data_IF_538164859395
#
_entry.id   IF_538164859395
#
_cell.length_a   1.000
_cell.length_b   1.000
_cell.length_c   1.000
_cell.angle_alpha   90.00
_cell.angle_beta   90.00
_cell.angle_gamma   90.00
#
_symmetry.space_group_name_H-M   'P 1'
#
loop_
_entity.id
_entity.type
_entity.pdbx_description
1 polymer ?
#
# COMPACT_ATOMS: atom_id res chain seq x y z
N UNK A 1 -18.20 -22.09 0.60
CA UNK A 1 -18.08 -22.74 -0.79
C UNK A 1 -16.68 -23.00 -1.44
N UNK A 2 -16.47 -24.39 -1.87
CA UNK A 2 -15.08 -24.55 -2.43
C UNK A 2 -14.82 -23.66 -4.09
N UNK A 3 -13.77 -23.36 -4.22
CA UNK A 3 -12.97 -21.95 -4.96
C UNK A 3 -13.98 -22.15 -6.56
N UNK A 4 -14.54 -21.77 -6.86
CA UNK A 4 -14.69 -21.11 -7.98
C UNK A 4 -16.24 -21.51 -8.59
N UNK A 5 -16.85 -22.11 -7.72
CA UNK A 5 -18.33 -22.22 -8.70
C UNK A 5 -19.37 -20.97 -8.15
N UNK A 6 -20.34 -21.07 -9.67
CA UNK A 6 -21.10 -20.06 -9.34
C UNK A 6 -22.54 -20.56 -8.70
N UNK A 7 -23.25 -20.24 -8.01
CA UNK A 7 -24.17 -20.99 -7.76
C UNK A 7 -25.89 -20.67 -7.74
N UNK A 8 -26.83 -21.13 -8.62
CA UNK A 8 -27.88 -20.45 -9.10
C UNK A 8 -28.73 -20.82 -7.16
N UNK A 9 -29.68 -20.23 -7.02
CA UNK A 9 -30.47 -19.82 -5.86
C UNK A 9 -31.96 -19.44 -6.21
N UNK A 10 -32.92 -20.96 -6.22
CA UNK A 10 -34.33 -20.85 -6.95
C UNK A 10 -34.99 -20.88 -5.27
N UNK A 11 -36.08 -20.19 -5.54
CA UNK A 11 -37.05 -20.32 -4.72
C UNK A 11 -38.27 -21.22 -5.89
N UNK A 12 -38.89 -22.22 -5.37
CA UNK A 12 -39.67 -23.29 -6.47
C UNK A 12 -39.67 -23.15 -7.92
N UNK A 13 -38.47 -23.41 -8.44
CA UNK A 13 -38.17 -23.01 -9.54
C UNK A 13 -38.01 -21.74 -9.96
N UNK A 14 -38.39 -20.65 -9.50
CA UNK A 14 -38.09 -19.83 -10.04
C UNK A 14 -36.57 -19.17 -9.51
N UNK A 15 -35.69 -18.49 -10.63
CA UNK A 15 -34.32 -17.76 -9.82
C UNK A 15 -34.51 -16.76 -8.93
N UNK A 16 -34.25 -16.59 -7.73
CA UNK A 16 -34.35 -15.75 -7.13
C UNK A 16 -33.09 -14.78 -7.23
N UNK A 17 -31.40 -15.26 -6.76
CA UNK A 17 -30.55 -14.62 -6.88
C UNK A 17 -29.05 -15.95 -7.93
N UNK A 18 -27.86 -15.09 -7.68
CA UNK A 18 -26.80 -15.85 -8.38
C UNK A 18 -25.85 -16.01 -6.80
N UNK A 19 -25.08 -16.65 -6.84
CA UNK A 19 -23.87 -16.36 -5.95
C UNK A 19 -23.27 -16.39 -6.71
N UNK A 20 -21.97 -15.27 -6.68
CA UNK A 20 -20.66 -15.90 -7.68
C UNK A 20 -19.42 -15.89 -6.78
N UNK A 21 -18.51 -16.68 -6.74
CA UNK A 21 -16.99 -16.50 -6.30
C UNK A 21 -16.56 -15.34 -6.41
N UNK A 22 -16.51 -14.31 -5.21
CA UNK A 22 -15.66 -12.91 -5.69
C UNK A 22 -13.67 -13.70 -5.49
N UNK A 23 -13.09 -12.73 -6.76
CA UNK A 23 -12.02 -13.28 -6.72
C UNK A 23 -11.49 -12.64 -5.69
N UNK A 24 -10.28 -13.77 -5.51
CA UNK A 24 -10.14 -13.26 -4.66
C UNK A 24 -7.91 -12.69 -4.99
N UNK A 25 -8.17 -11.61 -4.25
CA UNK A 25 -6.69 -10.70 -5.17
C UNK A 25 -5.44 -11.52 -4.70
N UNK A 26 -5.00 -12.05 -5.58
CA UNK A 26 -4.34 -12.75 -5.66
C UNK A 26 -2.90 -12.38 -5.33
N UNK A 27 -1.68 -13.54 -4.27
CA UNK A 27 -0.54 -12.87 -4.14
C UNK A 27 -0.65 -11.96 -2.82
N UNK A 28 0.34 -11.94 -2.47
CA UNK A 28 1.28 -11.37 -0.71
C UNK A 28 0.94 -10.49 -0.74
N UNK A 29 0.61 -9.30 -1.50
CA UNK A 29 0.58 -8.09 -1.55
C UNK A 29 -0.91 -7.70 -1.20
N UNK A 30 -1.81 -8.50 -1.37
CA UNK A 30 -3.16 -8.42 -1.81
C UNK A 30 -3.32 -9.34 -0.30
N UNK A 31 -3.16 -10.25 -0.07
CA UNK A 31 -3.06 -10.88 1.37
C UNK A 31 -3.20 -9.87 2.62
N UNK A 32 -1.42 -9.23 2.57
CA UNK A 32 -1.43 -8.73 3.96
C UNK A 32 -2.23 -7.34 3.54
N UNK A 33 -2.64 -6.83 2.43
CA UNK A 33 -3.75 -5.47 2.58
C UNK A 33 -5.60 -6.12 3.15
N UNK A 34 -5.67 -7.25 2.03
CA UNK A 34 -7.19 -7.78 3.04
C UNK A 34 -6.74 -7.69 5.00
N UNK A 35 -5.73 -8.64 5.55
CA UNK A 35 -4.75 -8.22 6.97
C UNK A 35 -4.97 -7.41 7.76
N UNK A 36 -5.08 -5.93 6.91
CA UNK A 36 -5.04 -4.77 7.16
C UNK A 36 -3.19 -4.57 8.38
N UNK A 37 -2.46 -5.78 7.37
CA UNK A 37 -0.82 -5.49 7.73
C UNK A 37 -0.05 -4.43 6.76
N UNK A 38 -0.85 -4.34 5.59
CA UNK A 38 -0.41 -3.21 4.56
C UNK A 38 -1.09 -2.48 4.22
N UNK A 39 -1.23 -0.95 4.41
CA UNK A 39 -2.12 0.43 3.58
C UNK A 39 -1.53 0.45 2.38
N UNK A 40 -2.84 0.05 1.18
CA UNK A 40 -1.80 0.22 0.06
C UNK A 40 -1.41 1.59 -0.15
N UNK A 41 -0.58 2.32 -0.98
CA UNK A 41 -0.18 3.99 -1.00
C UNK A 41 -1.90 4.42 -1.58
N UNK A 42 -1.97 5.57 -1.38
CA UNK A 42 -3.44 6.69 -2.25
C UNK A 42 -2.86 7.55 -3.86
N UNK A 43 -1.31 7.40 -3.78
CA UNK A 43 -1.19 7.71 -4.84
C UNK A 43 0.26 7.04 -5.84
N UNK A 44 0.09 5.38 -6.02
CA UNK A 44 1.00 4.30 -6.53
C UNK A 44 2.20 5.41 -7.37
N UNK A 45 3.17 5.85 -7.47
CA UNK A 45 3.88 5.77 -8.24
C UNK A 45 4.51 7.75 -8.16
N UNK A 46 3.81 8.32 -6.97
CA UNK A 46 3.57 10.04 -6.86
C UNK A 46 5.26 9.65 -5.12
N UNK A 47 5.99 10.21 -5.51
CA UNK A 47 6.94 10.76 -4.79
C UNK A 47 5.97 11.78 -3.90
N UNK A 48 6.55 12.02 -2.62
CA UNK A 48 5.81 13.29 -1.73
C UNK A 48 6.68 14.11 -2.21
N UNK A 49 6.42 15.15 -1.89
CA UNK A 49 7.02 16.41 -2.58
C UNK A 49 7.87 17.14 -1.00
N UNK A 50 8.91 17.20 -1.33
CA UNK A 50 10.21 17.30 -0.47
C UNK A 50 9.36 18.57 1.00
N UNK A 51 9.79 18.53 1.76
CA UNK A 51 9.50 18.72 3.13
C UNK A 51 10.16 19.88 3.36
N UNK A 52 9.88 21.43 3.41
CA UNK A 52 10.62 22.23 3.73
C UNK A 52 11.01 22.29 5.40
N UNK A 53 12.89 22.23 5.72
CA UNK A 53 12.22 22.39 7.12
C UNK A 53 12.41 23.92 7.49
N UNK A 54 11.70 24.14 8.47
CA UNK A 54 11.75 25.78 8.74
C UNK A 54 13.53 25.74 9.43
N UNK A 55 13.99 27.43 9.02
CA UNK A 55 15.37 27.49 9.49
C UNK A 55 16.29 26.94 8.77
N UNK A 56 16.22 26.08 7.91
CA UNK A 56 16.95 25.45 7.16
C UNK A 56 16.87 25.58 5.49
N UNK A 57 17.85 26.48 4.69
CA UNK A 57 17.55 27.23 3.75
C UNK A 57 17.67 25.97 2.04
N UNK A 58 16.86 25.92 1.42
CA UNK A 58 16.56 25.03 0.49
C UNK A 58 17.91 24.65 -0.30
N UNK A 59 19.07 25.19 0.03
CA UNK A 59 20.38 25.05 -0.87
C UNK A 59 21.32 24.49 0.18
N UNK A 60 21.08 23.89 1.20
CA UNK A 60 21.58 23.63 2.61
C UNK A 60 21.46 22.03 1.82
N UNK A 61 22.45 21.04 1.72
CA UNK A 61 23.00 19.55 1.55
C UNK A 61 22.99 19.15 2.96
N UNK A 62 21.56 18.31 3.41
CA UNK A 62 22.10 18.25 4.77
C UNK A 62 23.00 17.00 4.87
N UNK A 63 23.05 16.45 3.54
CA UNK A 63 23.80 15.25 3.48
C UNK A 63 25.30 15.80 3.51
N UNK A 64 25.60 16.76 3.53
CA UNK A 64 27.45 17.83 3.11
C UNK A 64 27.36 17.98 4.61
N UNK A 65 26.25 18.65 5.30
CA UNK A 65 26.64 18.91 6.87
C UNK A 65 26.63 17.72 7.89
N UNK A 66 25.86 16.13 7.79
CA UNK A 66 25.99 15.18 8.11
C UNK A 66 27.33 14.33 8.13
N UNK A 67 28.33 14.73 6.74
CA UNK A 67 29.30 14.22 6.15
C UNK A 67 30.29 14.94 7.26
N UNK A 68 30.14 16.78 6.93
CA UNK A 68 30.85 17.41 7.91
C UNK A 68 30.92 17.35 9.91
N UNK A 69 30.43 16.77 9.93
CA UNK A 69 29.75 16.63 11.63
C UNK A 69 30.20 15.18 11.97
N UNK A 70 30.31 14.29 11.04
CA UNK A 70 31.12 13.05 11.22
C UNK A 70 32.37 13.25 11.03
N UNK A 71 33.16 13.71 10.69
CA UNK A 71 34.53 13.78 10.40
C UNK A 71 35.61 14.38 11.68
N UNK A 72 34.02 15.79 11.90
CA UNK A 72 34.71 16.45 13.47
C UNK A 72 34.57 15.14 14.60
N UNK A 73 33.55 14.24 14.59
CA UNK A 73 34.51 13.10 15.82
C UNK A 73 35.41 12.50 15.46
N UNK A 74 35.95 12.40 14.33
CA UNK A 74 37.25 11.20 13.96
C UNK A 74 38.61 12.13 14.54
N UNK A 75 38.66 13.26 14.80
CA UNK A 75 40.08 14.05 15.28
C UNK A 75 40.20 13.90 16.69
#
# INVERSE_FOLDING_TARGET
MRAGETVQVTDRGTLVFTLVPHPQPTGLRATLTAEGVLKPATAPGRLPDPVEIEGIAPDVSLTEEIIASRDEERW
#
